data_IF_604082530510
#
_entry.id   IF_604082530510
#
_cell.length_a   1.000
_cell.length_b   1.000
_cell.length_c   1.000
_cell.angle_alpha   90.00
_cell.angle_beta   90.00
_cell.angle_gamma   90.00
#
_symmetry.space_group_name_H-M   'P 1'
#
loop_
_entity.id
_entity.type
_entity.pdbx_description
1 polymer ?
#
# COMPACT_ATOMS: atom_id res chain seq x y z
N UNK A 1 7.94 32.70 -1.38
CA UNK A 1 8.26 31.16 -2.85
C UNK A 1 8.27 31.79 -3.80
N UNK A 2 9.63 32.32 -5.10
CA UNK A 2 9.50 32.55 -5.99
C UNK A 2 8.38 31.94 -6.87
N UNK A 3 8.00 32.73 -7.91
CA UNK A 3 7.50 32.14 -9.21
C UNK A 3 8.27 30.60 -9.73
N UNK A 4 9.22 30.90 -9.60
CA UNK A 4 10.64 29.25 -10.37
C UNK A 4 10.07 28.86 -9.45
N UNK A 5 10.38 28.66 -7.90
CA UNK A 5 10.37 27.38 -7.22
C UNK A 5 8.73 26.99 -7.38
N UNK A 6 7.21 27.86 -7.66
CA UNK A 6 6.34 27.49 -7.80
C UNK A 6 6.26 26.59 -8.80
N UNK A 7 6.92 26.87 -10.24
CA UNK A 7 6.68 25.89 -10.82
C UNK A 7 8.01 25.07 -10.89
N UNK A 8 8.92 24.75 -10.65
CA UNK A 8 9.38 23.84 -10.36
C UNK A 8 8.60 22.57 -9.41
N UNK A 9 7.64 22.96 -7.84
CA UNK A 9 6.87 22.26 -7.45
C UNK A 9 6.00 21.45 -8.23
N UNK A 10 5.18 22.44 -8.74
CA UNK A 10 4.23 22.04 -9.65
C UNK A 10 4.52 20.82 -10.81
N UNK A 11 5.63 21.03 -11.35
CA UNK A 11 6.61 20.29 -12.30
C UNK A 11 7.25 18.99 -11.59
N UNK A 12 7.39 19.13 -10.70
CA UNK A 12 7.84 17.70 -9.42
C UNK A 12 6.54 16.87 -9.30
N UNK A 13 5.47 17.50 -9.04
CA UNK A 13 4.10 17.31 -8.70
C UNK A 13 3.56 16.51 -9.63
N UNK A 14 3.56 16.73 -11.16
CA UNK A 14 2.80 16.58 -12.12
C UNK A 14 3.60 15.00 -12.73
N UNK A 15 5.30 15.22 -12.57
CA UNK A 15 5.91 14.15 -12.68
C UNK A 15 5.99 12.92 -12.14
N UNK A 16 5.41 13.57 -10.53
CA UNK A 16 5.01 11.79 -9.63
C UNK A 16 3.33 11.76 -9.99
N UNK A 17 2.54 12.47 -10.12
CA UNK A 17 0.98 12.11 -10.46
C UNK A 17 0.97 11.46 -11.47
N UNK A 18 1.23 11.90 -13.03
CA UNK A 18 1.29 10.90 -13.81
C UNK A 18 1.32 9.54 -13.94
N UNK A 19 2.83 9.27 -13.75
CA UNK A 19 3.21 7.97 -13.61
C UNK A 19 2.56 7.23 -12.90
N UNK A 20 2.25 7.76 -11.65
CA UNK A 20 1.38 7.02 -11.00
C UNK A 20 0.34 6.75 -11.63
N UNK A 21 -0.58 7.56 -11.40
CA UNK A 21 -2.23 7.50 -12.27
C UNK A 21 -1.81 6.26 -13.84
N UNK A 22 -0.94 6.35 -14.36
CA UNK A 22 -0.57 5.40 -15.79
C UNK A 22 -0.28 4.05 -15.16
N UNK A 23 0.21 4.01 -13.77
CA UNK A 23 0.36 2.33 -13.33
C UNK A 23 -0.73 1.78 -12.63
N UNK A 24 -1.22 2.98 -11.63
CA UNK A 24 -2.61 2.74 -11.06
C UNK A 24 -3.75 2.21 -12.32
N UNK A 25 -4.17 2.56 -13.57
CA UNK A 25 -4.61 2.67 -14.61
C UNK A 25 -4.64 1.62 -14.96
N UNK A 26 -3.42 0.95 -15.07
CA UNK A 26 -3.08 -0.24 -15.66
C UNK A 26 -3.13 -1.59 -14.65
N UNK A 27 -2.94 -1.13 -13.42
CA UNK A 27 -2.72 -1.44 -12.28
C UNK A 27 -4.16 -2.29 -12.42
N UNK A 28 -5.74 -1.24 -12.00
CA UNK A 28 -6.87 -1.40 -11.70
C UNK A 28 -7.10 -2.23 -13.21
N UNK A 29 -6.83 -2.25 -14.31
CA UNK A 29 -7.60 -2.85 -15.64
C UNK A 29 -7.35 -4.64 -15.19
N UNK A 30 -5.96 -4.44 -14.73
CA UNK A 30 -5.33 -6.00 -14.61
C UNK A 30 -6.45 -6.77 -13.08
N UNK A 31 -6.61 -5.90 -12.15
CA UNK A 31 -7.41 -6.00 -10.81
C UNK A 31 -8.90 -6.22 -11.12
N UNK A 32 -9.21 -5.42 -12.10
CA UNK A 32 -10.98 -5.82 -12.40
C UNK A 32 -11.09 -7.28 -13.26
N UNK A 33 -10.34 -7.50 -13.62
CA UNK A 33 -10.46 -9.11 -14.30
C UNK A 33 -10.56 -10.28 -13.32
N UNK A 34 -9.38 -9.81 -12.17
CA UNK A 34 -9.38 -10.71 -11.57
C UNK A 34 -10.72 -10.86 -10.44
N UNK A 35 -10.96 -9.53 -10.23
CA UNK A 35 -11.99 -9.53 -9.58
C UNK A 35 -13.60 -9.55 -9.69
N UNK A 36 -13.51 -9.90 -11.30
CA UNK A 36 -15.21 -10.10 -11.93
C UNK A 36 -14.69 -12.06 -11.39
N UNK A 37 -13.64 -12.31 -11.91
CA UNK A 37 -13.22 -13.67 -11.81
C UNK A 37 -14.00 -14.99 -10.00
N UNK A 38 -13.46 -13.38 -9.30
CA UNK A 38 -13.87 -13.81 -7.63
C UNK A 38 -15.38 -13.70 -7.18
N UNK A 39 -16.12 -13.02 -8.27
CA UNK A 39 -17.04 -12.27 -7.94
C UNK A 39 -18.24 -13.64 -8.56
N UNK A 40 -17.50 -14.00 -9.88
CA UNK A 40 -18.49 -15.52 -10.03
C UNK A 40 -18.18 -16.58 -9.98
N UNK A 41 -17.06 -16.77 -9.07
CA UNK A 41 -16.97 -18.04 -8.56
C UNK A 41 -16.83 -18.30 -7.05
N UNK A 42 -17.69 -16.93 -6.12
CA UNK A 42 -17.74 -16.86 -4.54
C UNK A 42 -19.11 -16.46 -4.87
N UNK A 43 -19.73 -16.04 -5.78
CA UNK A 43 -20.71 -15.30 -5.58
C UNK A 43 -21.06 -14.02 -4.78
N UNK A 44 -20.27 -13.46 -4.61
CA UNK A 44 -20.18 -12.21 -3.50
C UNK A 44 -20.17 -10.76 -4.24
N UNK A 45 -20.99 -9.96 -3.17
CA UNK A 45 -21.00 -8.58 -3.34
C UNK A 45 -20.20 -7.77 -4.22
N UNK A 46 -19.64 -6.87 -5.34
CA UNK A 46 -18.81 -6.10 -5.93
C UNK A 46 -17.66 -6.02 -4.89
N UNK A 47 -18.36 -5.18 -3.71
CA UNK A 47 -17.35 -4.43 -2.33
C UNK A 47 -16.81 -5.79 -1.80
N UNK A 48 -17.37 -6.57 -1.35
CA UNK A 48 -16.90 -7.76 -0.79
C UNK A 48 -15.86 -8.33 -1.78
N UNK A 49 -15.91 -8.46 -3.08
CA UNK A 49 -14.98 -8.72 -4.08
C UNK A 49 -14.01 -7.77 -4.12
N UNK A 50 -14.11 -6.87 -4.56
CA UNK A 50 -13.03 -5.73 -4.15
C UNK A 50 -12.21 -5.63 -2.76
N UNK A 51 -12.62 -6.04 -1.74
CA UNK A 51 -12.25 -5.95 -0.41
C UNK A 51 -11.31 -7.16 -0.20
N UNK A 52 -11.72 -8.45 -0.92
CA UNK A 52 -10.61 -9.43 -0.57
C UNK A 52 -9.72 -9.30 -1.52
N UNK A 53 -9.94 -8.52 -2.80
CA UNK A 53 -8.92 -8.54 -4.20
C UNK A 53 -8.04 -7.92 -3.35
N UNK A 54 -7.95 -6.97 -2.85
CA UNK A 54 -7.03 -5.63 -2.62
C UNK A 54 -6.36 -6.27 -0.87
N UNK A 55 -7.33 -7.05 -0.31
CA UNK A 55 -6.71 -8.18 1.03
C UNK A 55 -5.57 -8.94 0.48
N UNK A 56 -6.02 -9.89 -0.37
CA UNK A 56 -4.66 -10.57 -1.20
C UNK A 56 -3.63 -10.42 -1.84
N UNK A 57 -3.94 -9.08 -2.63
CA UNK A 57 -2.80 -8.57 -3.25
C UNK A 57 -2.29 -7.69 -1.87
N UNK A 58 -2.58 -7.04 -1.49
CA UNK A 58 -1.82 -6.61 -0.61
C UNK A 58 -1.10 -7.50 0.78
N UNK A 59 -1.57 -8.58 1.20
CA UNK A 59 -1.25 -9.56 2.02
C UNK A 59 0.26 -9.95 1.47
N UNK A 60 0.09 -10.44 -0.32
CA UNK A 60 1.15 -10.51 -0.95
C UNK A 60 2.29 -9.86 -0.94
N UNK A 61 2.37 -8.46 -1.14
CA UNK A 61 2.93 -7.50 -1.18
C UNK A 61 3.97 -7.49 0.41
N UNK A 62 2.71 -7.49 0.88
CA UNK A 62 3.70 -7.39 2.66
C UNK A 62 4.44 -8.12 2.82
N UNK A 63 3.70 -9.67 2.63
CA UNK A 63 4.68 -10.92 2.59
C UNK A 63 5.30 -11.23 2.08
N UNK A 64 5.70 -10.93 0.56
CA UNK A 64 7.01 -10.76 -0.38
C UNK A 64 7.74 -10.13 0.45
N UNK A 65 7.70 -8.60 1.08
CA UNK A 65 8.12 -8.05 0.86
C UNK A 65 8.86 -8.03 2.80
N UNK A 66 8.03 -8.97 3.21
CA UNK A 66 8.86 -9.10 4.58
C UNK A 66 9.96 -10.37 4.65
N UNK A 67 9.41 -11.45 3.72
CA UNK A 67 10.52 -12.57 3.69
C UNK A 67 11.97 -11.77 3.08
N UNK A 68 11.42 -10.97 2.16
CA UNK A 68 12.88 -10.41 1.58
C UNK A 68 13.77 -9.65 2.37
N UNK A 69 13.09 -8.98 3.56
CA UNK A 69 13.68 -8.45 4.61
C UNK A 69 14.38 -9.08 5.58
N UNK A 70 13.74 -10.15 5.68
CA UNK A 70 14.23 -11.07 6.76
C UNK A 70 15.70 -12.19 6.33
N UNK A 71 15.58 -12.37 4.53
CA UNK A 71 16.23 -12.43 3.53
C UNK A 71 17.62 -11.91 3.85
N UNK A 72 17.54 -10.63 3.66
CA UNK A 72 18.29 -9.31 3.48
C UNK A 72 18.90 -9.63 4.83
N UNK A 73 18.47 -9.43 6.53
CA UNK A 73 18.79 -9.60 7.06
C UNK A 73 19.70 -10.59 7.53
N UNK A 74 19.33 -11.98 7.22
CA UNK A 74 20.40 -12.53 7.33
C UNK A 74 21.64 -12.79 6.31
N UNK A 75 21.38 -12.53 5.48
CA UNK A 75 22.69 -12.60 4.14
C UNK A 75 23.97 -10.90 4.76
N UNK A 76 23.17 -10.35 5.43
CA UNK A 76 24.18 -9.14 6.18
C UNK A 76 24.39 -9.03 7.26
N UNK A 77 23.98 -10.37 7.92
CA UNK A 77 24.24 -10.69 9.48
C UNK A 77 25.80 -11.39 9.67
N UNK A 78 26.66 -10.39 9.94
CA UNK A 78 28.63 -11.17 10.38
C UNK A 78 27.77 -12.09 11.82
N UNK A 79 28.64 -13.08 11.77
CA UNK A 79 28.59 -14.24 12.93
C UNK A 79 28.11 -13.37 14.07
N UNK A 80 26.58 -13.34 14.47
CA UNK A 80 26.10 -13.47 16.03
C UNK A 80 27.15 -13.68 16.64
N UNK A 81 27.28 -13.14 18.01
CA UNK A 81 27.72 -14.08 18.97
C UNK A 81 27.04 -14.89 19.55
N UNK A 82 27.30 -16.00 19.98
CA UNK A 82 25.97 -17.24 20.36
C UNK A 82 25.18 -16.51 22.13
N UNK A 83 25.88 -15.55 22.39
CA UNK A 83 24.83 -15.03 23.38
C UNK A 83 23.55 -13.95 23.21
N UNK A 84 23.41 -14.68 21.56
CA UNK A 84 22.01 -13.64 21.02
C UNK A 84 20.99 -14.50 20.46
N UNK A 85 21.11 -16.07 20.38
CA UNK A 85 20.60 -17.12 19.59
C UNK A 85 19.51 -17.26 20.62
N UNK A 86 18.31 -16.60 19.74
CA UNK A 86 16.82 -16.88 20.08
C UNK A 86 16.73 -18.10 20.20
N UNK A 87 15.92 -18.66 21.76
CA UNK A 87 15.28 -20.01 21.68
C UNK A 87 13.99 -20.25 20.28
N UNK A 88 13.91 -21.92 19.54
CA UNK A 88 12.84 -21.52 19.25
C UNK A 88 11.29 -21.34 19.47
N UNK A 89 10.88 -21.57 20.87
CA UNK A 89 9.96 -20.22 21.15
C UNK A 89 9.78 -19.03 20.82
N UNK A 90 10.83 -18.77 21.12
CA UNK A 90 11.26 -16.94 21.06
C UNK A 90 11.04 -16.71 19.57
N UNK A 91 11.74 -17.23 18.30
CA UNK A 91 11.57 -17.10 17.17
C UNK A 91 10.24 -17.60 16.67
N UNK A 92 9.34 -18.51 17.46
CA UNK A 92 7.91 -18.50 16.70
C UNK A 92 7.10 -17.57 17.43
N UNK A 93 7.24 -16.91 18.41
CA UNK A 93 6.36 -15.82 19.31
C UNK A 93 7.10 -14.80 18.34
N UNK A 94 8.29 -14.24 18.29
CA UNK A 94 8.72 -12.90 17.06
C UNK A 94 7.75 -13.53 15.59
N UNK A 95 7.84 -14.64 15.08
CA UNK A 95 7.29 -15.04 13.50
C UNK A 95 5.96 -14.67 13.40
N UNK A 96 5.08 -15.34 15.05
CA UNK A 96 3.88 -14.58 14.99
C UNK A 96 2.76 -13.70 15.68
N UNK A 97 4.16 -12.64 16.11
CA UNK A 97 3.57 -11.09 16.20
C UNK A 97 3.81 -10.32 14.79
N UNK A 98 4.78 -10.64 14.23
CA UNK A 98 5.09 -10.57 12.68
C UNK A 98 3.99 -10.82 11.76
N UNK A 99 3.45 -11.66 11.80
CA UNK A 99 2.21 -12.18 11.15
C UNK A 99 1.15 -11.46 11.50
N UNK A 100 0.50 -11.24 12.82
CA UNK A 100 -0.47 -10.64 13.14
C UNK A 100 -0.28 -8.88 12.93
N UNK A 101 0.72 -8.32 12.74
CA UNK A 101 0.55 -7.12 12.52
C UNK A 101 1.04 -7.09 10.88
N UNK A 102 1.32 -7.37 9.81
CA UNK A 102 0.95 -8.33 8.10
C UNK A 102 -0.78 -8.31 8.07
N UNK A 103 -1.01 -9.17 9.01
CA UNK A 103 -2.19 -9.32 9.00
C UNK A 103 -3.38 -8.02 8.83
N UNK A 104 -2.68 -7.18 10.03
CA UNK A 104 -3.70 -5.31 10.69
C UNK A 104 -3.03 -4.71 9.45
N UNK A 105 -1.54 -4.93 9.13
CA UNK A 105 -1.46 -4.01 8.03
C UNK A 105 -2.02 -3.59 6.77
N UNK A 106 -2.31 -4.84 6.58
CA UNK A 106 -3.00 -5.96 5.64
C UNK A 106 -4.08 -5.07 4.93
N UNK A 107 -5.10 -5.27 6.39
CA UNK A 107 -6.40 -4.81 6.52
C UNK A 107 -5.96 -3.19 6.75
N UNK A 108 -5.84 -2.49 6.95
CA UNK A 108 -5.89 -1.38 7.27
C UNK A 108 -5.62 -0.79 5.92
N UNK A 109 -4.69 -0.80 5.22
CA UNK A 109 -4.22 -0.64 3.62
C UNK A 109 -5.01 -1.12 2.73
N UNK A 110 -5.90 -2.12 2.99
CA UNK A 110 -7.22 -2.92 1.92
C UNK A 110 -8.12 -1.69 2.18
N UNK A 111 -8.74 -1.21 3.47
CA UNK A 111 -9.84 0.15 3.78
C UNK A 111 -9.11 1.33 3.14
N UNK A 112 -8.06 1.37 3.04
CA UNK A 112 -7.77 2.78 2.46
C UNK A 112 -7.70 2.65 0.74
N UNK A 113 -7.23 1.31 -0.04
CA UNK A 113 -7.40 1.23 -1.31
C UNK A 113 -9.14 0.84 -1.59
N UNK A 114 -9.81 0.65 -0.80
CA UNK A 114 -11.38 1.01 -0.72
C UNK A 114 -12.02 2.30 -1.12
N UNK A 115 -11.73 3.22 -0.19
CA UNK A 115 -11.78 4.38 -0.15
C UNK A 115 -11.50 5.31 -1.60
N UNK A 116 -10.42 4.99 -2.53
CA UNK A 116 -9.73 5.46 -3.16
C UNK A 116 -10.72 4.79 -4.69
N UNK A 117 -11.16 3.61 -4.51
CA UNK A 117 -11.51 2.73 -5.60
C UNK A 117 -13.26 4.01 -5.39
N UNK A 118 -14.13 3.74 -4.51
CA UNK A 118 -15.13 4.48 -3.96
C UNK A 118 -15.25 6.09 -4.96
N UNK A 119 -14.04 6.95 -4.80
CA UNK A 119 -13.64 7.79 -5.29
C UNK A 119 -13.46 7.69 -6.87
N UNK A 120 -12.87 6.88 -7.21
CA UNK A 120 -12.53 6.49 -9.08
C UNK A 120 -13.88 6.39 -9.35
N UNK A 121 -14.70 5.29 -9.10
CA UNK A 121 -15.88 5.08 -9.24
C UNK A 121 -16.86 5.83 -9.69
N UNK A 122 -17.04 7.15 -8.22
CA UNK A 122 -18.01 8.01 -7.81
C UNK A 122 -17.88 9.19 -9.15
N UNK A 123 -16.20 9.43 -9.25
CA UNK A 123 -15.15 10.14 -10.39
C UNK A 123 -16.04 9.54 -11.85
N UNK A 124 -16.25 8.76 -12.03
CA UNK A 124 -16.70 7.89 -13.37
C UNK A 124 -18.50 8.19 -13.67
N UNK A 125 -18.93 7.75 -12.67
CA UNK A 125 -20.38 7.58 -12.60
C UNK A 125 -20.66 9.65 -12.84
N UNK A 126 -19.98 10.89 -12.10
CA UNK A 126 -20.16 11.74 -12.48
C UNK A 126 -20.07 12.19 -14.13
N UNK A 127 -19.15 11.73 -14.66
CA UNK A 127 -18.61 11.76 -16.02
C UNK A 127 -19.58 11.45 -16.94
N UNK A 128 -20.08 10.12 -16.49
CA UNK A 128 -21.64 9.24 -17.04
C UNK A 128 -22.57 10.29 -17.83
N UNK A 129 -22.24 11.02 -17.08
CA UNK A 129 -23.22 12.55 -17.68
C UNK A 129 -22.74 13.32 -19.57
N UNK A 130 -21.44 13.02 -19.36
CA UNK A 130 -20.57 13.64 -20.92
C UNK A 130 -20.59 12.33 -21.51
N UNK A 131 -20.25 12.11 -22.93
CA UNK A 131 -20.29 11.68 -23.95
C UNK A 131 -18.65 11.19 -24.30
N UNK A 132 -18.18 11.15 -23.44
CA UNK A 132 -16.95 10.84 -23.61
C UNK A 132 -16.78 9.10 -23.72
N UNK A 133 -15.79 8.77 -24.30
CA UNK A 133 -15.34 7.36 -24.30
C UNK A 133 -14.70 6.95 -23.03
N UNK A 134 -15.48 5.39 -22.91
CA UNK A 134 -15.42 4.76 -21.40
C UNK A 134 -14.18 4.64 -20.86
N UNK A 135 -13.06 4.44 -21.52
CA UNK A 135 -11.27 4.46 -21.09
C UNK A 135 -11.19 5.84 -20.33
N UNK A 136 -11.21 6.89 -21.44
CA UNK A 136 -11.26 7.98 -20.47
C UNK A 136 -11.62 8.36 -19.62
N UNK A 137 -13.25 8.07 -19.11
CA UNK A 137 -13.56 8.59 -17.86
C UNK A 137 -13.08 7.34 -16.97
N UNK A 138 -12.54 6.41 -17.01
CA UNK A 138 -12.36 5.65 -15.67
C UNK A 138 -10.72 6.00 -15.81
N UNK A 139 -10.05 6.65 -16.98
CA UNK A 139 -8.83 6.92 -16.33
C UNK A 139 -8.75 8.38 -15.55
N UNK A 140 -9.94 9.46 -15.83
CA UNK A 140 -9.76 10.45 -14.98
C UNK A 140 -10.15 10.15 -13.54
N UNK A 141 -11.12 8.98 -13.41
CA UNK A 141 -11.31 8.62 -12.11
C UNK A 141 -10.15 7.95 -11.17
N UNK A 142 -9.67 7.41 -12.10
CA UNK A 142 -8.43 6.99 -11.19
C UNK A 142 -7.53 7.85 -11.35
N UNK A 143 -6.82 9.07 -12.10
CA UNK A 143 -5.99 10.68 -12.30
C UNK A 143 -6.69 11.26 -10.69
N UNK A 144 -7.98 11.35 -10.56
CA UNK A 144 -8.50 11.86 -9.60
C UNK A 144 -8.28 11.24 -8.17
N UNK A 145 -8.57 9.84 -7.85
CA UNK A 145 -7.96 9.09 -6.78
C UNK A 145 -6.70 8.79 -6.79
N UNK A 146 -5.92 9.05 -7.50
CA UNK A 146 -4.35 9.48 -7.59
C UNK A 146 -3.93 10.88 -6.74
N UNK A 147 -4.46 11.85 -7.32
CA UNK A 147 -4.42 13.48 -7.12
C UNK A 147 -4.75 13.40 -5.26
N UNK A 148 -5.85 13.00 -4.88
CA UNK A 148 -6.18 12.73 -3.54
C UNK A 148 -5.43 12.24 -2.71
N UNK A 149 -5.54 10.79 -3.14
CA UNK A 149 -4.15 10.17 -3.09
C UNK A 149 -2.60 11.07 -2.57
N UNK A 150 -2.17 11.10 -3.35
CA UNK A 150 -0.98 12.34 -3.48
C UNK A 150 -1.17 12.95 -2.23
N UNK A 151 -2.39 14.08 -2.30
CA UNK A 151 -2.44 15.40 -1.27
C UNK A 151 -2.62 14.50 0.25
N UNK A 152 -3.36 13.35 0.54
CA UNK A 152 -3.71 12.73 1.61
C UNK A 152 -2.17 12.31 2.05
N UNK A 153 -1.16 11.56 1.10
CA UNK A 153 0.11 11.27 1.58
C UNK A 153 0.90 12.02 1.76
N UNK A 154 1.30 12.98 0.88
CA UNK A 154 2.07 14.59 0.73
C UNK A 154 1.69 14.94 2.53
N UNK A 155 0.78 15.40 2.81
CA UNK A 155 0.24 16.31 3.50
C UNK A 155 -0.10 16.13 5.52
N UNK A 156 -0.79 14.68 5.17
CA UNK A 156 -1.30 13.92 6.13
C UNK A 156 -0.52 12.86 6.72
N UNK A 157 -0.25 12.12 5.55
CA UNK A 157 0.42 10.28 6.00
C UNK A 157 1.89 10.46 5.61
N UNK A 158 2.75 11.79 5.30
CA UNK A 158 4.15 11.46 5.25
C UNK A 158 4.74 11.06 6.32
N UNK A 159 4.27 10.46 7.54
CA UNK A 159 4.85 9.79 8.23
C UNK A 159 3.67 8.17 8.39
N UNK A 160 2.93 7.83 7.71
CA UNK A 160 2.40 6.74 7.79
C UNK A 160 3.08 5.53 7.28
N UNK A 161 3.64 6.16 6.42
CA UNK A 161 4.75 4.54 5.17
C UNK A 161 5.70 4.24 6.56
N UNK A 162 6.61 5.11 7.10
CA UNK A 162 7.45 4.76 7.79
C UNK A 162 7.26 4.10 9.30
N UNK A 163 5.99 4.91 9.86
CA UNK A 163 5.43 4.18 10.88
C UNK A 163 4.74 3.05 10.64
N UNK A 164 4.52 2.73 8.69
CA UNK A 164 4.04 0.82 9.12
C UNK A 164 4.95 -0.13 8.98
N UNK A 165 6.03 0.70 8.45
CA UNK A 165 7.63 -0.06 8.08
C UNK A 165 7.94 -0.23 9.63
N UNK A 166 8.36 0.52 10.45
CA UNK A 166 8.56 0.52 12.09
C UNK A 166 7.37 -0.48 12.71
N UNK A 167 6.03 -0.09 12.51
CA UNK A 167 5.02 -1.27 12.97
C UNK A 167 5.71 -2.41 12.72
N UNK A 168 5.53 -3.12 11.51
CA UNK A 168 5.80 -4.59 10.89
C UNK A 168 6.65 -4.89 11.07
N UNK A 169 8.31 -4.24 10.87
CA UNK A 169 9.29 -4.87 11.36
C UNK A 169 10.43 -4.21 12.52
N UNK A 170 9.41 -3.44 13.89
CA UNK A 170 10.33 -3.30 14.90
C UNK A 170 9.41 -2.77 15.86
N UNK A 171 8.31 -2.99 15.90
CA UNK A 171 7.27 -2.58 16.93
C UNK A 171 6.64 -3.78 17.90
N UNK A 172 7.63 -4.59 18.43
CA UNK A 172 7.62 -5.14 19.58
C UNK A 172 9.30 -5.66 20.06
N UNK A 173 10.29 -5.32 19.34
CA UNK A 173 11.61 -4.71 20.33
C UNK A 173 10.84 -3.83 21.21
N UNK A 174 10.97 -4.35 22.26
CA UNK A 174 11.22 -2.97 23.57
C UNK A 174 12.10 -1.75 23.40
N UNK A 175 11.52 -0.35 23.55
CA UNK A 175 11.77 0.64 22.81
C UNK A 175 12.81 1.24 23.48
N UNK A 176 14.02 -0.33 24.04
CA UNK A 176 15.13 0.22 24.17
C UNK A 176 16.35 0.50 23.20
N UNK A 177 16.39 -0.79 22.00
CA UNK A 177 17.84 -0.25 20.98
C UNK A 177 17.24 0.49 20.23
N UNK A 178 16.68 1.52 19.83
CA UNK A 178 16.13 2.52 19.21
C UNK A 178 16.42 3.56 20.17
N UNK A 179 16.56 4.09 21.62
CA UNK A 179 17.05 5.08 22.57
C UNK A 179 18.65 4.40 22.45
N UNK A 180 19.27 3.29 21.78
CA UNK A 180 20.95 3.87 21.58
C UNK A 180 21.17 4.13 20.56
N UNK A 181 20.42 4.44 19.49
CA UNK A 181 21.05 4.63 18.02
C UNK A 181 20.55 6.11 17.53
N UNK A 182 19.67 6.84 18.06
CA UNK A 182 19.24 8.10 18.58
C UNK A 182 20.18 9.16 19.79
#
# INVERSE_FOLDING_TARGET
>A
MDIISFFAMFYDFLILLIPLAIVSFIGSKILSRLREKIEDKLKLDWLKSIFITNFIIIFICIFLAFIYFIFLGAALSEYRAPEIEYDIFENLILVGMGAVRIAIATLILSLFLLFFEFVSSFTTDLLEKKEWPMISKEFIGVLVACLIFLILFLFIFSWAAIGLFVYIFYGGVSSAPLLMVL
#
